data_IF_593529333903
#
_entry.id   IF_593529333903
#
_cell.length_a   1.000
_cell.length_b   1.000
_cell.length_c   1.000
_cell.angle_alpha   90.00
_cell.angle_beta   90.00
_cell.angle_gamma   90.00
#
_symmetry.space_group_name_H-M   'P 1'
#
loop_
_entity.id
_entity.type
_entity.pdbx_description
1 polymer ?
#
# COMPACT_ATOMS: atom_id res chain seq x y z
N UNK A 1 9.06 -28.96 -8.80
CA UNK A 1 9.61 -27.66 -8.89
C UNK A 1 9.09 -27.30 -7.15
N UNK A 2 9.28 -27.21 -6.29
CA UNK A 2 8.73 -26.66 -4.58
C UNK A 2 7.44 -26.23 -5.28
N UNK A 3 6.35 -26.11 -4.09
CA UNK A 3 5.54 -25.82 -4.17
C UNK A 3 5.42 -24.66 -2.98
N UNK A 4 5.22 -23.19 -2.91
CA UNK A 4 4.98 -22.30 -1.68
C UNK A 4 3.61 -22.11 -1.37
N UNK A 5 3.43 -22.17 -0.38
CA UNK A 5 2.02 -20.96 0.53
C UNK A 5 2.68 -19.59 1.30
N UNK A 6 2.40 -18.69 0.31
CA UNK A 6 2.71 -17.36 1.08
C UNK A 6 0.98 -16.48 1.55
N UNK A 7 0.84 -16.59 2.80
CA UNK A 7 -0.36 -14.95 3.04
C UNK A 7 0.60 -13.69 2.55
N UNK A 8 0.43 -13.06 1.82
CA UNK A 8 0.18 -11.60 1.16
C UNK A 8 -0.74 -10.84 2.11
N UNK A 9 -0.27 -9.79 3.10
CA UNK A 9 -0.74 -8.39 3.94
C UNK A 9 -0.68 -7.93 3.14
N UNK A 10 -2.37 -6.56 2.83
CA UNK A 10 -2.18 -5.34 2.50
C UNK A 10 -2.60 -4.95 3.27
N UNK A 11 -2.13 -3.23 4.01
CA UNK A 11 -2.46 -2.70 4.71
C UNK A 11 -2.48 -0.99 4.23
N UNK A 12 -3.55 -0.91 3.35
CA UNK A 12 -3.64 0.35 2.41
C UNK A 12 -3.57 1.60 3.15
N UNK A 13 -3.20 2.84 2.33
CA UNK A 13 -3.24 3.91 2.81
C UNK A 13 -5.00 4.79 3.35
N UNK A 14 -5.70 3.89 3.01
CA UNK A 14 -7.07 4.38 3.28
C UNK A 14 -7.21 4.04 5.04
N UNK A 15 -6.79 2.99 5.30
CA UNK A 15 -6.79 1.99 6.64
C UNK A 15 -8.15 1.84 7.05
N UNK A 16 -8.96 1.12 5.77
CA UNK A 16 -10.06 0.48 5.76
C UNK A 16 -10.49 -0.93 6.49
N UNK A 17 -9.03 -1.38 5.62
CA UNK A 17 -9.27 -2.36 5.85
C UNK A 17 -7.82 -3.56 6.48
N UNK A 18 -7.14 -4.71 6.92
CA UNK A 18 -6.01 -5.63 6.75
C UNK A 18 -6.53 -6.60 6.04
N UNK A 19 -6.15 -6.31 4.89
CA UNK A 19 -6.43 -7.48 3.66
C UNK A 19 -5.61 -8.57 3.37
N UNK A 20 -5.62 -9.75 3.55
CA UNK A 20 -4.94 -10.91 3.59
C UNK A 20 -5.77 -12.03 2.14
N UNK A 21 -4.78 -12.24 1.82
CA UNK A 21 -4.82 -13.74 1.07
C UNK A 21 -3.54 -14.91 0.94
N UNK A 22 -4.30 -16.20 1.17
CA UNK A 22 -2.95 -17.09 1.21
C UNK A 22 -3.46 -17.25 -0.25
N UNK A 23 -2.19 -17.88 -1.12
CA UNK A 23 -1.72 -17.82 -2.36
C UNK A 23 -1.00 -18.95 -2.54
N UNK A 24 -0.76 -19.92 -3.26
CA UNK A 24 -0.03 -21.14 -3.65
C UNK A 24 0.44 -20.80 -4.60
N UNK A 25 1.84 -21.11 -4.86
CA UNK A 25 2.95 -20.40 -5.78
C UNK A 25 3.07 -22.04 -6.66
N UNK A 26 2.92 -22.68 -7.80
CA UNK A 26 4.00 -23.33 -8.52
C UNK A 26 3.78 -23.22 -9.53
N UNK A 27 5.27 -23.76 -10.36
CA UNK A 27 5.78 -23.67 -11.77
C UNK A 27 5.21 -22.48 -12.94
N UNK A 28 5.48 -21.27 -11.39
CA UNK A 28 5.35 -19.72 -12.02
C UNK A 28 3.80 -19.28 -11.88
N UNK A 29 2.76 -20.39 -11.37
CA UNK A 29 1.37 -20.27 -11.80
C UNK A 29 1.35 -19.99 -9.78
N UNK A 30 0.02 -18.86 -9.45
CA UNK A 30 -0.28 -18.65 -8.28
C UNK A 30 -2.04 -18.97 -8.60
N UNK A 31 -2.16 -19.45 -7.22
CA UNK A 31 -3.68 -19.81 -6.69
C UNK A 31 -4.14 -19.54 -5.85
N UNK A 32 -4.85 -18.27 -5.67
CA UNK A 32 -5.46 -18.09 -4.15
C UNK A 32 -6.28 -19.44 -3.77
N UNK A 33 -6.31 -19.26 -2.30
CA UNK A 33 -6.72 -20.52 -1.62
C UNK A 33 -7.85 -19.97 -1.00
N UNK A 34 -8.00 -18.94 0.10
CA UNK A 34 -8.77 -18.16 0.64
C UNK A 34 -8.24 -16.73 1.05
N UNK A 35 -8.98 -15.65 1.07
CA UNK A 35 -8.61 -14.46 1.24
C UNK A 35 -9.54 -13.92 2.95
N UNK A 36 -9.10 -13.00 3.69
CA UNK A 36 -9.63 -12.91 4.68
C UNK A 36 -9.41 -11.17 4.45
N UNK A 37 -10.66 -10.36 5.41
CA UNK A 37 -10.39 -8.87 5.97
C UNK A 37 -10.90 -8.92 7.18
N UNK A 38 -10.56 -8.07 7.69
CA UNK A 38 -10.80 -7.47 8.80
C UNK A 38 -10.42 -5.67 8.91
N UNK A 39 -12.08 -5.41 8.99
CA UNK A 39 -11.92 -3.75 9.41
C UNK A 39 -10.71 -2.82 10.70
N UNK A 40 -10.47 -1.93 10.10
CA UNK A 40 -9.98 -1.43 11.11
C UNK A 40 -10.99 -0.61 11.92
N UNK A 41 -10.63 -0.27 12.86
CA UNK A 41 -11.68 0.65 13.82
C UNK A 41 -11.92 1.71 13.96
N UNK A 42 -12.38 2.90 13.81
CA UNK A 42 -12.47 4.21 14.00
C UNK A 42 -11.17 4.91 14.51
N UNK A 43 -11.22 4.37 15.72
CA UNK A 43 -9.88 4.66 16.92
C UNK A 43 -8.58 4.15 16.21
N UNK A 44 -8.34 3.11 15.76
CA UNK A 44 -7.08 2.89 14.72
C UNK A 44 -6.80 3.95 13.33
N UNK A 45 -7.79 3.93 12.70
CA UNK A 45 -8.27 5.18 12.19
C UNK A 45 -7.13 6.50 12.05
N UNK A 46 -7.82 6.95 13.28
CA UNK A 46 -7.48 8.64 13.53
C UNK A 46 -6.00 8.27 14.40
N UNK A 47 -6.02 7.11 14.78
CA UNK A 47 -4.51 7.06 15.64
C UNK A 47 -3.34 7.19 14.40
N UNK A 48 -3.52 6.71 13.11
CA UNK A 48 -2.88 6.48 12.46
C UNK A 48 -2.73 7.88 11.39
N UNK A 49 -3.72 8.59 11.39
CA UNK A 49 -3.30 9.70 10.64
C UNK A 49 -3.15 10.78 11.63
N UNK A 50 -3.21 10.72 13.10
CA UNK A 50 -2.47 11.72 14.22
C UNK A 50 -1.12 11.41 13.95
N UNK A 51 -0.88 10.22 14.18
CA UNK A 51 0.50 9.44 14.08
C UNK A 51 1.32 10.15 12.40
N UNK A 52 0.89 9.71 11.72
CA UNK A 52 1.17 10.53 9.97
C UNK A 52 1.62 12.28 9.90
N UNK A 53 0.63 12.59 10.51
CA UNK A 53 0.65 14.24 10.97
C UNK A 53 1.98 14.60 11.91
N UNK A 54 2.23 13.71 12.68
CA UNK A 54 3.40 13.81 13.73
C UNK A 54 4.43 14.02 12.64
N UNK A 55 4.57 12.49 12.51
CA UNK A 55 5.90 12.18 11.68
C UNK A 55 6.00 13.05 9.83
N UNK A 56 5.19 13.87 9.82
CA UNK A 56 5.26 14.80 8.47
C UNK A 56 6.47 15.71 8.90
N UNK A 57 6.43 16.53 9.91
CA UNK A 57 7.32 17.55 10.58
C UNK A 57 8.46 17.40 11.22
N UNK A 58 8.76 15.86 11.45
CA UNK A 58 9.93 15.77 12.30
C UNK A 58 11.04 14.99 11.30
N UNK A 59 12.02 14.61 12.26
CA UNK A 59 13.30 13.78 11.58
C UNK A 59 13.11 13.11 11.75
N UNK A 60 13.25 12.28 10.82
CA UNK A 60 12.78 10.44 10.65
C UNK A 60 13.57 9.79 11.21
N UNK A 61 14.32 10.09 11.71
CA UNK A 61 15.46 9.07 12.35
C UNK A 61 15.04 9.25 14.07
N UNK A 62 14.56 10.16 14.26
CA UNK A 62 14.22 10.14 15.81
C UNK A 62 12.16 9.58 15.63
N UNK A 63 11.82 9.12 14.85
CA UNK A 63 10.52 8.74 14.41
C UNK A 63 10.72 7.25 15.62
N UNK A 64 11.30 6.63 15.53
CA UNK A 64 11.07 4.93 16.00
C UNK A 64 11.09 5.18 17.26
N UNK A 65 11.69 6.45 18.15
CA UNK A 65 12.17 6.61 19.65
C UNK A 65 11.02 6.74 19.97
N UNK A 66 10.53 7.87 19.47
CA UNK A 66 8.73 8.76 20.45
C UNK A 66 8.02 7.61 20.72
N UNK A 67 7.25 7.48 21.76
CA UNK A 67 6.36 7.02 22.71
C UNK A 67 5.00 6.30 21.89
N UNK A 68 4.60 7.51 21.37
CA UNK A 68 3.11 7.61 20.44
C UNK A 68 3.65 6.46 19.04
N UNK A 69 4.67 6.88 18.76
CA UNK A 69 4.96 5.74 17.59
C UNK A 69 5.14 4.16 17.89
N UNK A 70 5.85 3.97 19.18
CA UNK A 70 6.00 2.48 19.64
C UNK A 70 4.80 2.34 20.16
N UNK A 71 3.92 2.91 20.86
CA UNK A 71 2.34 2.60 21.53
C UNK A 71 1.91 1.90 20.22
N UNK A 72 1.47 3.00 19.15
CA UNK A 72 1.00 2.66 17.80
C UNK A 72 1.44 1.35 17.21
N UNK A 73 2.65 1.29 17.08
CA UNK A 73 3.46 0.31 16.74
C UNK A 73 3.22 -1.52 16.75
N UNK A 74 3.05 -1.21 18.06
CA UNK A 74 3.27 -2.70 19.15
C UNK A 74 1.81 -3.01 18.87
N UNK A 75 0.63 -2.18 18.73
CA UNK A 75 -1.15 -2.14 18.58
C UNK A 75 -1.21 -2.47 17.07
N UNK A 76 -0.58 -2.19 16.36
CA UNK A 76 -0.94 -2.65 14.88
C UNK A 76 -0.18 -4.02 14.71
N UNK A 77 1.44 -4.40 14.90
CA UNK A 77 1.56 -5.49 14.89
C UNK A 77 0.85 -6.59 15.79
N UNK A 78 0.30 -6.39 16.76
CA UNK A 78 -0.94 -7.47 17.31
C UNK A 78 -1.82 -7.50 16.83
N UNK A 79 -2.71 -6.35 16.57
CA UNK A 79 -3.57 -6.55 15.63
C UNK A 79 -3.75 -7.38 14.15
N UNK A 80 -2.89 -6.86 13.31
CA UNK A 80 -2.35 -8.02 12.13
C UNK A 80 -2.23 -9.33 12.71
N UNK A 81 -1.12 -9.61 13.74
CA UNK A 81 -1.02 -11.39 14.42
C UNK A 81 -2.49 -11.60 14.41
N UNK A 82 -3.04 -11.28 15.08
CA UNK A 82 -4.60 -11.51 15.33
C UNK A 82 -5.30 -12.25 14.24
N UNK A 83 -5.30 -11.04 13.26
CA UNK A 83 -6.20 -11.09 11.80
C UNK A 83 -5.58 -12.35 11.37
N UNK A 84 -3.91 -12.29 10.94
CA UNK A 84 -3.54 -13.70 10.29
C UNK A 84 -3.96 -15.10 11.16
N UNK A 85 -4.03 -15.31 12.40
CA UNK A 85 -4.47 -16.08 13.92
C UNK A 85 -5.56 -16.72 13.09
N UNK A 86 -6.90 -15.54 13.24
CA UNK A 86 -8.16 -16.16 12.87
C UNK A 86 -8.53 -16.57 11.22
N UNK A 87 -7.63 -15.70 10.52
CA UNK A 87 -7.22 -16.09 9.37
C UNK A 87 -7.24 -17.70 9.28
N UNK A 88 -6.73 -18.13 9.97
CA UNK A 88 -5.93 -19.51 10.36
C UNK A 88 -6.85 -20.49 10.77
N UNK A 89 -7.76 -19.41 11.44
CA UNK A 89 -8.81 -20.68 12.10
C UNK A 89 -9.81 -20.61 11.56
N UNK A 90 -10.51 -19.83 10.96
CA UNK A 90 -11.61 -19.35 10.02
C UNK A 90 -11.67 -20.58 9.01
N UNK A 91 -10.13 -20.70 8.12
CA UNK A 91 -10.24 -21.69 7.10
C UNK A 91 -9.70 -22.97 7.36
N UNK A 92 -9.47 -23.34 8.71
CA UNK A 92 -8.55 -24.43 9.23
C UNK A 92 -7.45 -24.55 8.65
N UNK A 93 -6.54 -23.55 8.71
CA UNK A 93 -5.34 -23.78 8.19
C UNK A 93 -4.01 -24.19 8.75
N UNK A 94 -3.19 -25.11 8.43
CA UNK A 94 -2.09 -25.56 9.24
C UNK A 94 -1.54 -24.72 9.08
N UNK A 95 -0.40 -23.92 10.25
CA UNK A 95 0.19 -22.89 10.06
C UNK A 95 1.73 -23.09 9.59
N UNK A 96 1.76 -24.68 10.13
CA UNK A 96 3.40 -25.53 9.34
C UNK A 96 3.17 -25.77 7.99
N UNK A 97 1.96 -25.40 7.31
CA UNK A 97 2.45 -25.61 5.78
C UNK A 97 2.01 -24.46 5.23
N UNK A 98 2.37 -23.13 6.32
CA UNK A 98 2.40 -21.72 5.21
C UNK A 98 4.01 -21.42 5.29
N UNK A 99 4.55 -21.33 3.91
CA UNK A 99 6.04 -21.07 4.06
C UNK A 99 6.38 -19.76 4.17
N UNK A 100 5.97 -18.53 4.16
CA UNK A 100 6.09 -17.53 4.62
C UNK A 100 4.95 -16.48 4.43
N UNK A 101 4.72 -15.07 5.48
CA UNK A 101 4.10 -14.24 5.49
C UNK A 101 4.95 -12.94 4.89
N UNK A 102 4.14 -12.62 3.70
CA UNK A 102 4.71 -11.24 2.77
C UNK A 102 4.03 -9.66 3.33
N UNK A 103 5.41 -9.28 4.01
CA UNK A 103 4.41 -7.77 4.90
C UNK A 103 5.16 -6.97 4.25
N UNK A 104 4.30 -5.50 3.58
CA UNK A 104 4.85 -4.41 3.00
C UNK A 104 5.28 -3.28 4.04
N UNK A 105 4.70 -3.58 5.80
CA UNK A 105 4.41 -2.74 6.51
C UNK A 105 3.52 -1.27 6.15
N UNK A 106 3.24 -0.52 7.05
CA UNK A 106 2.50 0.35 7.10
C UNK A 106 3.28 1.77 6.52
N UNK A 107 3.31 2.40 5.28
CA UNK A 107 4.00 3.58 4.81
C UNK A 107 3.40 4.68 5.53
N UNK A 108 4.18 5.23 6.18
CA UNK A 108 4.02 6.36 6.91
C UNK A 108 4.82 7.81 6.01
N UNK A 109 5.71 7.59 5.46
CA UNK A 109 6.10 8.52 5.02
C UNK A 109 7.12 7.88 3.80
N UNK A 110 7.38 8.43 2.75
CA UNK A 110 8.12 8.06 1.34
C UNK A 110 8.44 9.05 0.25
N UNK A 111 9.89 9.06 0.31
CA UNK A 111 10.44 10.42 -0.41
C UNK A 111 11.17 9.42 -1.65
N UNK A 112 11.00 8.79 -2.49
CA UNK A 112 11.75 8.03 -3.80
C UNK A 112 12.32 9.01 -4.15
N UNK A 113 13.67 8.51 -4.97
CA UNK A 113 14.53 9.15 -5.76
C UNK A 113 13.80 10.60 -6.72
N UNK A 114 13.27 10.23 -7.14
CA UNK A 114 12.78 11.16 -8.59
C UNK A 114 12.09 12.34 -7.35
N UNK A 115 11.14 12.27 -6.20
CA UNK A 115 10.41 13.57 -5.61
C UNK A 115 11.87 13.93 -4.86
N UNK A 116 12.85 13.54 -4.19
CA UNK A 116 14.12 13.60 -3.09
C UNK A 116 15.06 14.40 -4.29
N UNK A 117 15.03 14.79 -5.92
CA UNK A 117 15.70 15.12 -6.56
C UNK A 117 14.42 16.43 -6.89
N UNK A 118 14.01 16.64 -6.65
CA UNK A 118 12.85 17.76 -7.04
C UNK A 118 12.90 18.53 -5.55
N UNK A 119 13.10 17.84 -4.66
CA UNK A 119 12.76 19.09 -3.27
C UNK A 119 14.28 18.73 -2.93
N UNK A 120 15.22 18.71 -3.76
CA UNK A 120 16.66 18.78 -3.05
C UNK A 120 16.86 18.04 -1.39
N UNK A 121 16.55 16.60 -1.58
CA UNK A 121 16.54 16.07 -0.40
C UNK A 121 17.48 14.53 -0.51
N UNK A 122 17.29 14.02 0.47
CA UNK A 122 17.96 12.64 0.23
C UNK A 122 16.60 11.22 0.35
N UNK A 123 16.75 10.47 -0.54
CA UNK A 123 15.69 9.48 -0.83
C UNK A 123 15.55 8.39 0.56
N UNK A 124 14.41 8.04 1.11
CA UNK A 124 14.02 7.51 1.93
C UNK A 124 12.60 7.08 2.30
N UNK A 125 12.75 6.20 2.97
CA UNK A 125 11.04 5.08 2.93
C UNK A 125 11.22 4.95 4.43
N UNK A 126 9.62 5.32 5.44
CA UNK A 126 9.69 5.22 6.63
C UNK A 126 8.30 4.13 6.81
N UNK A 127 8.61 2.59 6.80
CA UNK A 127 7.62 1.87 6.69
C UNK A 127 7.49 1.24 8.68
N UNK A 128 6.08 1.78 9.25
CA UNK A 128 5.89 0.92 10.53
C UNK A 128 5.76 -0.15 10.00
N UNK A 129 6.03 -1.27 11.10
CA UNK A 129 6.21 -2.71 11.29
C UNK A 129 7.27 -3.37 11.33
N UNK A 130 7.03 -4.29 12.29
CA UNK A 130 8.35 -5.26 13.29
C UNK A 130 7.70 -6.27 12.45
N UNK A 131 8.66 -6.66 10.99
CA UNK A 131 7.70 -8.34 10.61
C UNK A 131 8.58 -9.42 11.85
N UNK A 132 9.76 -8.91 12.57
CA UNK A 132 10.13 -10.02 13.47
C UNK A 132 9.00 -10.12 14.39
N UNK A 133 8.57 -9.49 14.83
CA UNK A 133 7.55 -9.22 16.17
C UNK A 133 6.21 -10.00 15.62
N UNK A 134 5.58 -9.92 14.51
CA UNK A 134 4.75 -10.07 13.37
C UNK A 134 5.25 -12.22 13.26
N UNK A 135 6.31 -12.30 13.09
CA UNK A 135 6.64 -13.25 13.11
C UNK A 135 6.89 -14.18 14.73
N UNK A 136 7.23 -13.82 15.50
CA UNK A 136 7.16 -14.06 17.00
C UNK A 136 5.75 -14.48 17.42
N UNK A 137 5.00 -13.48 17.07
CA UNK A 137 3.30 -13.43 17.23
C UNK A 137 2.47 -14.62 16.52
N UNK A 138 2.79 -15.06 15.42
CA UNK A 138 2.03 -16.03 14.01
C UNK A 138 2.98 -17.13 14.36
N UNK A 139 4.06 -17.26 14.75
CA UNK A 139 4.71 -18.51 14.55
C UNK A 139 5.34 -18.86 13.11
N UNK A 140 4.81 -17.94 12.21
CA UNK A 140 5.24 -18.28 10.58
C UNK A 140 6.25 -17.13 9.99
N UNK A 141 7.72 -17.47 9.48
CA UNK A 141 8.25 -16.84 9.10
C UNK A 141 7.64 -15.34 8.10
N UNK A 142 8.27 -14.36 8.09
CA UNK A 142 7.65 -13.06 7.84
C UNK A 142 9.02 -12.37 7.29
N UNK A 143 8.69 -11.99 5.61
CA UNK A 143 9.26 -11.29 4.41
C UNK A 143 8.67 -10.08 4.52
N UNK A 144 9.63 -9.18 4.64
CA UNK A 144 9.10 -7.67 4.88
C UNK A 144 9.94 -6.48 4.54
N UNK A 145 9.91 -5.29 4.43
CA UNK A 145 10.76 -4.55 4.08
C UNK A 145 11.25 -4.51 2.37
N UNK A 146 10.26 -4.50 1.94
CA UNK A 146 10.62 -4.90 0.03
C UNK A 146 11.13 -3.36 -0.45
N UNK A 147 11.52 -2.15 0.26
CA UNK A 147 11.15 -0.59 -0.08
C UNK A 147 13.27 -0.19 -0.38
N UNK A 148 13.50 -0.69 0.83
CA UNK A 148 15.08 -0.54 1.18
C UNK A 148 15.63 -0.93 0.27
N UNK A 149 16.09 -1.86 -0.11
CA UNK A 149 17.42 -2.33 -1.20
C UNK A 149 16.82 -1.86 -2.28
N UNK A 150 15.93 -2.21 -2.54
CA UNK A 150 15.65 -0.76 -3.94
C UNK A 150 16.29 0.49 -4.46
N UNK A 151 15.67 1.16 -2.66
CA UNK A 151 15.82 2.42 -2.90
C UNK A 151 17.53 3.18 -2.73
N UNK A 152 18.10 1.93 -2.01
CA UNK A 152 19.29 1.70 -1.92
C UNK A 152 20.46 1.73 -3.38
N UNK A 153 19.72 0.78 -4.09
CA UNK A 153 20.16 0.70 -5.50
C UNK A 153 19.16 1.95 -6.86
N UNK A 154 18.87 3.07 -6.29
CA UNK A 154 18.76 4.15 -7.15
C UNK A 154 17.09 3.91 -7.43
N UNK A 155 16.23 3.25 -7.20
CA UNK A 155 15.18 2.97 -7.76
C UNK A 155 13.76 3.39 -6.66
N UNK A 156 12.81 3.64 -6.95
CA UNK A 156 11.60 3.83 -6.26
C UNK A 156 10.96 3.28 -5.14
N UNK A 157 11.43 2.19 -5.44
CA UNK A 157 10.89 1.42 -4.61
C UNK A 157 9.18 1.56 -3.86
N UNK A 158 8.54 2.09 -5.31
CA UNK A 158 7.29 1.67 -5.28
C UNK A 158 6.91 1.71 -6.68
N UNK A 159 6.02 1.43 -7.46
CA UNK A 159 4.68 0.45 -6.32
C UNK A 159 5.27 -0.93 -6.22
N UNK A 160 4.63 -1.28 -5.57
CA UNK A 160 5.42 -2.91 -5.07
C UNK A 160 4.19 -3.76 -6.31
N UNK A 161 3.14 -3.15 -6.94
CA UNK A 161 2.50 -4.43 -7.67
C UNK A 161 2.78 -5.11 -8.97
N UNK A 162 4.10 -4.35 -9.08
CA UNK A 162 4.60 -4.08 -10.61
C UNK A 162 5.03 -5.88 -10.84
N UNK A 163 5.83 -6.36 -10.16
CA UNK A 163 6.11 -7.98 -10.55
C UNK A 163 4.75 -8.79 -10.29
N UNK A 164 3.07 -8.27 -9.64
CA UNK A 164 2.12 -9.32 -9.98
C UNK A 164 1.52 -8.53 -11.47
N UNK A 165 1.64 -7.34 -11.40
CA UNK A 165 0.97 -7.24 -12.98
C UNK A 165 1.64 -7.73 -14.14
N UNK A 166 2.86 -7.85 -14.30
CA UNK A 166 4.13 -8.80 -15.16
C UNK A 166 3.41 -10.51 -14.73
N UNK A 167 3.46 -10.44 -14.02
CA UNK A 167 2.50 -12.20 -13.70
C UNK A 167 0.95 -12.26 -14.34
N UNK A 168 0.29 -11.39 -14.44
CA UNK A 168 -1.34 -11.24 -14.74
C UNK A 168 -0.86 -11.07 -16.41
N UNK A 169 -0.16 -10.39 -16.94
CA UNK A 169 -0.04 -10.25 -18.53
C UNK A 169 0.37 -11.19 -18.99
N UNK A 170 1.01 -12.91 -18.45
CA UNK A 170 1.67 -13.86 -18.95
C UNK A 170 0.16 -14.51 -19.53
N UNK A 171 -1.45 -14.26 -18.99
CA UNK A 171 -2.45 -14.73 -19.36
C UNK A 171 -3.65 -13.39 -19.55
N UNK A 172 -3.17 -12.57 -19.47
CA UNK A 172 -4.47 -11.27 -20.29
C UNK A 172 -3.66 -10.41 -21.12
N UNK A 173 -2.11 -10.73 -21.54
CA UNK A 173 -1.07 -10.11 -22.54
C UNK A 173 -0.85 -8.88 -22.50
N UNK A 174 -0.10 -7.98 -22.95
CA UNK A 174 0.70 -6.96 -22.86
C UNK A 174 -0.20 -5.83 -23.16
N UNK A 175 0.09 -4.72 -22.31
CA UNK A 175 -0.74 -3.76 -21.92
C UNK A 175 -0.24 -2.72 -20.54
N UNK A 176 -1.19 -1.73 -20.78
CA UNK A 176 -0.78 -0.87 -19.33
C UNK A 176 -2.08 -1.27 -18.38
N UNK A 177 -1.73 -1.71 -16.93
CA UNK A 177 -2.11 -2.31 -16.18
C UNK A 177 -2.29 -0.81 -14.88
N UNK A 178 -3.34 -0.86 -14.62
CA UNK A 178 -3.69 0.45 -14.04
C UNK A 178 -4.64 0.26 -12.80
N UNK A 179 -3.94 0.80 -11.73
CA UNK A 179 -4.72 1.26 -10.24
C UNK A 179 -5.40 1.91 -9.77
N UNK A 180 -6.62 2.02 -9.45
CA UNK A 180 -6.92 3.67 -9.24
C UNK A 180 -7.56 3.24 -7.55
N UNK A 181 -6.73 3.39 -6.48
CA UNK A 181 -6.78 3.34 -5.25
C UNK A 181 -6.56 5.13 -4.71
N UNK A 182 -6.08 5.13 -3.51
CA UNK A 182 -5.99 6.63 -3.26
C UNK A 182 -4.82 7.43 -3.79
N UNK A 183 -3.48 6.56 -3.98
CA UNK A 183 -2.52 6.89 -5.31
C UNK A 183 -2.95 6.46 -6.71
N UNK A 184 -3.04 6.72 -7.50
CA UNK A 184 -3.17 5.62 -8.58
C UNK A 184 -1.62 5.23 -8.97
N UNK A 185 -1.56 3.99 -9.11
CA UNK A 185 -0.13 3.33 -10.45
C UNK A 185 -0.58 2.86 -11.31
N UNK A 186 0.52 2.85 -12.03
CA UNK A 186 0.71 1.96 -13.60
C UNK A 186 1.85 0.92 -13.46
N UNK A 187 1.89 -0.12 -14.58
CA UNK A 187 2.67 -0.89 -14.89
C UNK A 187 2.23 -0.80 -16.60
N UNK A 188 3.25 -0.55 -17.16
CA UNK A 188 3.58 -0.56 -19.01
C UNK A 188 4.21 -1.99 -19.01
N UNK A 189 3.35 -3.35 -19.13
CA UNK A 189 4.29 -4.81 -19.57
C UNK A 189 4.11 -4.76 -21.47
N UNK A 190 5.31 -4.82 -21.73
CA UNK A 190 5.51 -5.68 -23.19
C UNK A 190 6.79 -6.34 -23.45
N UNK A 191 6.38 -7.92 -24.13
CA UNK A 191 7.04 -9.25 -24.14
C UNK A 191 6.93 -9.91 -22.48
N UNK A 192 5.80 -9.60 -21.90
CA UNK A 192 5.98 -9.94 -20.53
C UNK A 192 6.69 -9.28 -19.30
N UNK A 193 7.14 -8.42 -19.60
CA UNK A 193 8.03 -7.89 -18.66
C UNK A 193 7.62 -6.61 -18.37
N UNK A 194 7.71 -6.16 -17.33
CA UNK A 194 7.72 -4.72 -17.08
C UNK A 194 8.85 -3.83 -17.50
N UNK A 195 7.63 -2.97 -18.39
CA UNK A 195 9.36 -2.35 -19.29
C UNK A 195 9.02 -0.77 -18.31
N UNK A 196 7.84 0.37 -17.86
CA UNK A 196 7.63 0.99 -16.85
C UNK A 196 6.61 0.50 -16.12
N UNK A 197 6.92 1.24 -14.88
CA UNK A 197 5.85 1.24 -13.35
C UNK A 197 6.20 2.03 -12.64
N UNK A 198 5.36 2.86 -12.18
CA UNK A 198 5.50 4.56 -11.48
C UNK A 198 3.98 4.80 -10.79
N UNK A 199 3.99 5.34 -9.81
CA UNK A 199 2.90 5.92 -8.98
C UNK A 199 2.48 7.18 -9.94
N UNK A 200 1.21 7.02 -10.74
CA UNK A 200 0.30 8.07 -11.35
C UNK A 200 0.18 9.71 -10.57
N UNK A 201 0.42 9.76 -9.06
CA UNK A 201 -0.46 10.52 -8.25
C UNK A 201 -1.55 10.48 -7.43
N UNK A 202 -1.82 11.04 -6.55
CA UNK A 202 -3.49 11.21 -6.47
C UNK A 202 -4.74 11.00 -7.07
N UNK A 203 -5.37 9.97 -6.75
CA UNK A 203 -6.38 9.34 -7.23
C UNK A 203 -7.87 10.11 -6.09
N UNK A 204 -8.43 8.60 -5.30
CA UNK A 204 -9.43 9.01 -4.55
C UNK A 204 -9.58 9.62 -3.49
N UNK A 205 -8.06 9.86 -2.92
CA UNK A 205 -7.65 10.59 -1.76
C UNK A 205 -8.12 12.06 -1.64
N UNK A 206 -8.34 12.59 -2.62
CA UNK A 206 -8.71 14.12 -2.47
C UNK A 206 -10.09 13.91 -2.66
N UNK A 207 -10.54 13.02 -3.50
CA UNK A 207 -12.40 13.22 -4.13
C UNK A 207 -13.17 12.35 -2.62
N UNK A 208 -12.39 11.39 -1.98
CA UNK A 208 -12.92 10.52 -0.75
C UNK A 208 -13.02 11.79 0.55
N UNK A 209 -11.97 12.89 0.27
CA UNK A 209 -11.35 13.84 1.82
C UNK A 209 -12.37 14.79 1.43
N UNK A 210 -12.73 14.98 0.00
CA UNK A 210 -13.91 16.14 -0.15
C UNK A 210 -15.47 15.56 0.09
N UNK A 211 -15.60 14.56 -0.05
CA UNK A 211 -17.07 14.05 0.11
C UNK A 211 -17.06 13.55 1.54
N UNK A 212 -16.07 12.95 2.45
CA UNK A 212 -16.23 13.28 4.13
C UNK A 212 -16.47 14.30 4.69
N UNK A 213 -15.56 15.31 3.74
CA UNK A 213 -15.78 16.97 4.54
C UNK A 213 -17.15 18.00 4.60
N UNK A 214 -17.64 17.21 2.86
CA UNK A 214 -18.88 18.10 3.05
C UNK A 214 -20.78 16.82 2.80
N UNK A 215 -19.93 15.89 3.13
CA UNK A 215 -21.40 14.77 3.65
C UNK A 215 -21.44 13.83 4.96
N UNK A 216 -22.26 13.08 5.08
CA UNK A 216 -21.93 11.84 5.46
C UNK A 216 -21.43 11.06 5.09
N UNK A 217 -21.06 10.58 3.72
CA UNK A 217 -20.36 9.37 3.30
C UNK A 217 -19.05 9.41 3.06
N UNK A 218 -18.70 8.42 3.15
CA UNK A 218 -16.77 8.13 3.46
C UNK A 218 -16.56 8.02 1.45
N UNK A 219 -17.36 8.15 1.21
CA UNK A 219 -16.81 8.25 -0.67
C UNK A 219 -17.75 8.29 -1.71
N UNK A 220 -17.45 9.02 -2.81
CA UNK A 220 -18.57 8.98 -3.71
C UNK A 220 -18.96 7.84 -4.27
N UNK A 221 -20.00 6.89 -3.21
CA UNK A 221 -20.37 5.46 -4.28
C UNK A 221 -21.27 5.56 -5.77
N UNK A 222 -20.48 4.78 -6.17
CA UNK A 222 -21.20 5.07 -7.40
C UNK A 222 -21.32 6.37 -8.39
N UNK A 223 -20.14 6.91 -7.96
CA UNK A 223 -20.08 8.43 -8.50
C UNK A 223 -21.54 9.17 -8.36
N UNK A 224 -22.36 9.23 -7.11
CA UNK A 224 -23.55 9.78 -6.90
C UNK A 224 -23.13 11.05 -6.83
N UNK A 225 -22.20 12.14 -6.28
CA UNK A 225 -21.68 13.24 -6.39
C UNK A 225 -21.45 13.60 -7.73
N UNK A 226 -20.50 12.82 -8.18
CA UNK A 226 -20.18 13.23 -9.52
C UNK A 226 -20.88 13.39 -10.93
N UNK A 227 -21.90 12.51 -10.59
CA UNK A 227 -23.28 12.53 -11.74
C UNK A 227 -24.27 13.85 -11.80
N UNK A 228 -24.01 14.01 -10.61
CA UNK A 228 -24.92 15.19 -10.56
C UNK A 228 -24.56 16.60 -10.12
N UNK A 229 -23.07 16.58 -10.16
CA UNK A 229 -22.22 17.71 -10.67
C UNK A 229 -22.19 18.06 -12.14
N UNK A 230 -21.86 19.56 -12.01
CA UNK A 230 -21.31 20.41 -13.36
C UNK A 230 -19.80 20.67 -13.18
N UNK A 231 -19.39 20.36 -14.42
CA UNK A 231 -17.57 20.58 -14.97
C UNK A 231 -18.04 22.19 -14.69
N UNK A 232 -17.25 22.70 -13.79
CA UNK A 232 -16.32 24.10 -13.68
C UNK A 232 -15.32 24.39 -14.46
N UNK A 233 -14.87 25.28 -15.73
CA UNK A 233 -13.97 25.03 -16.73
C UNK A 233 -12.65 25.57 -15.88
N UNK A 234 -13.25 27.07 -14.89
CA UNK A 234 -12.68 27.99 -14.67
C UNK A 234 -11.81 27.33 -13.63
N UNK A 235 -12.39 26.38 -12.30
CA UNK A 235 -11.77 25.66 -11.40
C UNK A 235 -10.92 24.74 -12.17
N UNK A 236 -11.41 23.89 -13.11
CA UNK A 236 -10.57 22.85 -13.63
C UNK A 236 -9.26 23.50 -14.50
N UNK A 237 -9.42 24.11 -14.56
CA UNK A 237 -8.24 25.37 -15.26
C UNK A 237 -7.01 25.69 -13.84
N UNK A 238 -7.57 25.95 -13.12
CA UNK A 238 -6.72 26.34 -12.38
C UNK A 238 -6.07 25.38 -11.56
N UNK A 239 -6.56 24.05 -11.60
CA UNK A 239 -6.24 22.57 -11.08
C UNK A 239 -5.17 22.39 -11.63
N UNK A 240 -5.00 22.19 -12.87
CA UNK A 240 -4.43 21.93 -13.85
C UNK A 240 -3.21 22.91 -13.84
N UNK A 241 -3.01 24.25 -13.81
CA UNK A 241 -2.24 25.12 -13.49
C UNK A 241 -1.32 24.56 -12.26
N UNK A 242 -2.02 24.26 -10.58
CA UNK A 242 -1.50 23.77 -9.85
C UNK A 242 -0.91 22.67 -9.96
N UNK A 243 -1.08 22.05 -10.82
CA UNK A 243 -1.25 20.56 -10.66
C UNK A 243 0.54 20.68 -12.00
N UNK A 244 0.89 21.00 -12.90
CA UNK A 244 1.61 21.41 -13.98
C UNK A 244 2.90 21.39 -13.35
N UNK A 245 3.40 22.30 -12.44
CA UNK A 245 5.09 21.66 -12.15
C UNK A 245 4.98 19.99 -11.92
N UNK A 246 4.54 19.59 -11.20
CA UNK A 246 4.37 18.05 -11.01
C UNK A 246 4.61 16.95 -12.38
N UNK A 247 4.07 17.54 -13.50
CA UNK A 247 3.72 16.81 -14.47
C UNK A 247 4.80 17.01 -15.88
N UNK A 248 5.45 18.30 -15.66
CA UNK A 248 5.89 18.65 -16.76
C UNK A 248 7.60 18.49 -16.06
N UNK A 249 8.02 17.58 -15.17
CA UNK A 249 9.09 17.67 -14.55
C UNK A 249 9.75 15.63 -14.64
N UNK A 250 9.32 15.29 -15.13
CA UNK A 250 9.28 13.95 -15.49
C UNK A 250 10.00 13.60 -17.03
#
# INVERSE_FOLDING_TARGET
MPTYRIIGIMTGNSMDAMDMVLTEFHNKKMRDICSFSVPYSPQMQQQTEDLRRLVFNRDKSEISAMPEFQEWHNLYIRLLAEAVNKMCEQHHLNKAQIDAIGFHGKTLDHNPPSKAKIEHTLPYTLQAGSGQMLADLTGVKVVYDFRSAPLMAGFEGAPLVAPHNAHIALSEGDGIYFNGGNTSNFAVINGGKTAISSDAGPFNEYTDNFVRSHTADSCDYNGKYGKSGKISTSHLQKLFDLCRPYYELS
#
